data_IF_759741781910
#
_entry.id   IF_759741781910
#
_cell.length_a   1.000
_cell.length_b   1.000
_cell.length_c   1.000
_cell.angle_alpha   90.00
_cell.angle_beta   90.00
_cell.angle_gamma   90.00
#
_symmetry.space_group_name_H-M   'P 1'
#
loop_
_entity.id
_entity.type
_entity.pdbx_description
1 polymer ?
#
# COMPACT_ATOMS: atom_id res chain seq x y z
N UNK A 1 -37.04 68.79 -29.44
CA UNK A 1 -36.95 67.52 -28.64
C UNK A 1 -36.01 67.04 -28.49
N UNK A 2 -34.81 66.65 -27.91
CA UNK A 2 -33.70 65.62 -28.07
C UNK A 2 -33.85 64.59 -27.17
N UNK A 3 -34.23 63.15 -27.88
CA UNK A 3 -33.83 62.57 -27.02
C UNK A 3 -32.44 61.60 -26.72
N UNK A 4 -32.14 61.75 -25.73
CA UNK A 4 -30.61 60.76 -25.39
C UNK A 4 -31.15 59.77 -24.81
N UNK A 5 -30.93 58.90 -25.90
CA UNK A 5 -30.70 57.37 -25.29
C UNK A 5 -29.55 56.78 -24.63
N UNK A 6 -29.58 56.96 -23.32
CA UNK A 6 -28.57 56.77 -22.49
C UNK A 6 -28.00 55.09 -22.42
N UNK A 7 -27.00 54.61 -23.34
CA UNK A 7 -27.21 53.05 -23.42
C UNK A 7 -25.80 52.95 -21.93
N UNK A 8 -26.45 52.07 -21.50
CA UNK A 8 -25.91 51.66 -20.18
C UNK A 8 -25.26 50.20 -20.13
N UNK A 9 -23.67 50.41 -20.42
CA UNK A 9 -22.86 49.04 -21.18
C UNK A 9 -22.87 48.38 -19.67
N UNK A 10 -23.56 47.05 -19.39
CA UNK A 10 -23.58 46.16 -18.68
C UNK A 10 -22.12 45.50 -18.50
N UNK A 11 -20.98 45.84 -17.85
CA UNK A 11 -19.84 45.41 -17.86
C UNK A 11 -20.36 43.84 -17.54
N UNK A 12 -20.42 43.01 -17.81
CA UNK A 12 -20.66 41.55 -17.07
C UNK A 12 -18.51 41.04 -16.66
N UNK A 13 -18.19 41.34 -15.55
CA UNK A 13 -16.83 40.87 -14.58
C UNK A 13 -17.34 39.27 -14.83
N UNK A 14 -16.58 38.76 -15.68
CA UNK A 14 -16.10 37.09 -15.54
C UNK A 14 -15.52 36.55 -14.38
N UNK A 15 -15.93 36.64 -12.87
CA UNK A 15 -14.88 35.75 -12.07
C UNK A 15 -14.53 34.69 -12.24
N UNK A 16 -13.34 34.27 -13.01
CA UNK A 16 -12.56 32.96 -13.02
C UNK A 16 -12.42 32.61 -12.01
N UNK A 17 -13.26 31.94 -11.13
CA UNK A 17 -13.00 31.25 -9.70
C UNK A 17 -11.81 29.96 -10.28
N UNK A 18 -11.02 30.33 -10.16
CA UNK A 18 -9.79 29.35 -10.21
C UNK A 18 -9.96 28.55 -9.13
N UNK A 19 -10.11 27.33 -8.65
CA UNK A 19 -10.28 26.41 -7.69
C UNK A 19 -8.87 26.01 -7.82
N UNK A 20 -8.02 25.93 -6.30
CA UNK A 20 -6.22 25.53 -6.75
C UNK A 20 -6.79 23.81 -6.93
N UNK A 21 -6.32 23.19 -7.66
CA UNK A 21 -6.26 21.91 -7.76
C UNK A 21 -5.33 21.18 -6.58
N UNK A 22 -5.81 20.69 -5.06
CA UNK A 22 -5.25 20.05 -4.13
C UNK A 22 -5.15 19.43 -4.61
N UNK A 23 -3.71 18.64 -5.02
CA UNK A 23 -2.85 17.31 -5.18
C UNK A 23 -2.71 16.78 -3.95
N UNK A 24 -3.94 15.69 -4.04
CA UNK A 24 -4.09 14.98 -2.65
C UNK A 24 -2.71 14.38 -2.53
N UNK A 25 -1.40 14.64 -1.39
CA UNK A 25 -0.53 14.03 -0.88
C UNK A 25 -0.45 13.04 -0.62
N UNK A 26 0.17 11.87 -1.60
CA UNK A 26 -0.30 10.23 -1.56
C UNK A 26 0.75 10.34 0.11
N UNK A 27 -0.04 9.79 1.33
CA UNK A 27 1.03 9.14 2.38
C UNK A 27 0.96 7.88 2.63
N UNK A 28 1.77 7.56 2.99
CA UNK A 28 2.22 6.27 3.44
C UNK A 28 1.15 5.91 4.26
N UNK A 29 0.65 4.78 4.68
CA UNK A 29 0.17 4.42 5.93
C UNK A 29 0.82 3.34 6.52
N UNK A 30 1.23 3.33 7.53
CA UNK A 30 1.68 2.77 9.36
C UNK A 30 0.80 2.02 9.26
N UNK A 31 0.94 0.22 8.71
CA UNK A 31 -0.26 -0.58 9.62
C UNK A 31 0.26 -1.02 10.63
N UNK A 32 -0.26 -0.46 11.79
CA UNK A 32 -0.15 -1.09 13.00
C UNK A 32 -1.10 -1.84 13.50
N UNK A 33 -2.05 -2.07 13.15
CA UNK A 33 -3.29 -3.05 13.89
C UNK A 33 -3.16 -4.63 12.54
N UNK A 34 -3.01 -5.37 13.70
CA UNK A 34 -3.44 -6.94 13.00
C UNK A 34 -4.48 -6.82 12.26
N UNK A 35 -5.61 -6.69 12.36
CA UNK A 35 -7.18 -7.07 11.83
C UNK A 35 -6.95 -5.62 10.09
N UNK A 36 -6.04 -4.11 10.18
CA UNK A 36 -6.00 -3.98 9.38
C UNK A 36 -5.07 -4.12 7.84
N UNK A 37 -4.21 -5.20 8.69
CA UNK A 37 -2.77 -6.08 8.27
C UNK A 37 -3.95 -7.20 7.10
N UNK A 38 -4.87 -7.77 7.81
CA UNK A 38 -5.83 -9.10 8.02
C UNK A 38 -6.49 -8.79 6.44
N UNK A 39 -6.96 -7.65 6.33
CA UNK A 39 -7.80 -7.30 5.28
C UNK A 39 -7.11 -6.69 4.14
N UNK A 40 -6.46 -6.35 4.33
CA UNK A 40 -5.64 -6.18 3.22
C UNK A 40 -4.64 -7.73 2.79
N UNK A 41 -4.64 -8.24 2.97
CA UNK A 41 -3.82 -9.45 2.67
C UNK A 41 -4.98 -10.67 2.24
N UNK A 42 -5.98 -10.90 3.00
CA UNK A 42 -6.93 -11.98 3.17
C UNK A 42 -7.21 -12.22 1.79
N UNK A 43 -6.80 -13.58 0.70
CA UNK A 43 -7.67 -13.84 -0.36
C UNK A 43 -6.41 -13.24 -1.31
N UNK A 44 -5.92 -12.41 -0.86
CA UNK A 44 -4.60 -11.80 -1.89
C UNK A 44 -3.10 -12.41 -2.26
N UNK A 45 -2.40 -11.92 -3.45
CA UNK A 45 -1.42 -12.33 -3.50
C UNK A 45 -0.45 -11.26 -3.60
N UNK A 46 0.75 -11.37 -2.87
CA UNK A 46 1.35 -10.07 -2.73
C UNK A 46 2.69 -11.01 -3.64
N UNK A 47 2.89 -9.64 -4.68
CA UNK A 47 4.34 -10.13 -5.55
C UNK A 47 4.94 -9.04 -6.22
N UNK A 48 6.29 -9.51 -6.61
CA UNK A 48 7.29 -8.72 -6.73
C UNK A 48 8.36 -9.28 -7.84
N UNK A 49 9.04 -8.86 -8.41
CA UNK A 49 10.17 -9.35 -9.38
C UNK A 49 10.69 -11.14 -8.89
N UNK A 50 10.31 -12.23 -9.98
CA UNK A 50 10.29 -13.44 -9.25
C UNK A 50 9.53 -13.65 -8.19
N UNK A 51 9.20 -13.52 -7.35
CA UNK A 51 8.17 -13.44 -6.00
C UNK A 51 7.05 -13.11 -6.04
N UNK A 52 6.12 -14.52 -5.39
CA UNK A 52 4.98 -14.49 -5.39
C UNK A 52 4.75 -15.20 -4.05
N UNK A 53 3.97 -14.68 -2.94
CA UNK A 53 3.92 -15.08 -1.41
C UNK A 53 1.76 -15.17 -1.53
N UNK A 54 1.55 -15.59 -0.38
CA UNK A 54 0.68 -15.98 0.20
C UNK A 54 0.33 -15.53 1.44
N UNK A 55 -0.04 -14.46 2.09
CA UNK A 55 0.50 -14.21 4.16
C UNK A 55 -1.19 -14.68 3.85
N UNK A 56 -1.16 -16.29 4.76
CA UNK A 56 -2.68 -15.96 4.99
C UNK A 56 -3.07 -16.11 6.50
N UNK A 57 -3.95 -15.68 6.82
CA UNK A 57 -4.84 -15.07 7.93
C UNK A 57 -4.68 -16.26 9.30
N UNK A 58 -4.54 -17.40 8.87
CA UNK A 58 -3.88 -18.58 9.82
C UNK A 58 -2.53 -18.49 10.47
N UNK A 59 -2.14 -17.28 9.66
CA UNK A 59 -0.47 -17.38 10.49
C UNK A 59 0.59 -18.24 9.48
N UNK A 60 -0.06 -18.29 8.40
CA UNK A 60 0.99 -19.37 7.63
C UNK A 60 1.60 -18.22 6.64
N UNK A 61 2.91 -18.91 5.82
CA UNK A 61 3.05 -18.24 4.26
C UNK A 61 3.64 -19.46 3.35
N UNK A 62 3.20 -19.30 2.45
CA UNK A 62 3.28 -20.04 1.17
C UNK A 62 4.02 -19.35 -0.23
N UNK A 63 4.17 -19.74 -0.67
CA UNK A 63 4.71 -18.96 -2.26
C UNK A 63 5.94 -19.42 -3.02
N UNK A 64 6.65 -18.72 -3.71
CA UNK A 64 7.35 -19.09 -4.64
C UNK A 64 8.43 -17.63 -4.58
N UNK A 65 9.62 -17.99 -4.48
CA UNK A 65 10.56 -17.25 -4.88
C UNK A 65 11.97 -17.71 -6.18
N UNK A 66 11.80 -17.01 -7.24
CA UNK A 66 12.90 -17.60 -8.25
C UNK A 66 12.48 -19.37 -8.46
N UNK A 67 11.92 -19.24 -8.78
CA UNK A 67 11.40 -21.05 -9.02
C UNK A 67 11.58 -22.09 -7.28
N UNK A 68 11.79 -21.81 -6.29
CA UNK A 68 12.17 -22.53 -5.09
C UNK A 68 10.73 -21.94 -3.92
N UNK A 69 10.01 -22.86 -3.70
CA UNK A 69 8.88 -22.83 -2.48
C UNK A 69 10.03 -21.73 -1.24
N UNK A 70 8.83 -20.93 -1.16
CA UNK A 70 8.77 -20.19 0.39
C UNK A 70 7.63 -20.82 1.04
N UNK A 71 7.99 -20.94 2.25
CA UNK A 71 7.11 -21.45 3.71
C UNK A 71 7.32 -20.75 4.77
N UNK A 72 6.82 -20.37 5.61
CA UNK A 72 6.91 -19.67 6.83
C UNK A 72 5.92 -19.89 7.90
N UNK A 73 6.13 -18.89 8.85
CA UNK A 73 4.80 -18.37 9.68
C UNK A 73 4.93 -16.79 10.32
N UNK A 74 3.53 -16.07 10.70
CA UNK A 74 3.71 -15.27 10.70
C UNK A 74 3.06 -14.83 12.39
N UNK A 75 2.97 -13.84 12.90
CA UNK A 75 2.63 -13.16 13.76
C UNK A 75 2.28 -11.84 13.88
N UNK A 76 1.37 -11.06 14.31
CA UNK A 76 1.52 -9.66 15.10
C UNK A 76 2.01 -9.11 16.39
N UNK A 77 3.39 -8.36 16.51
CA UNK A 77 3.83 -8.28 18.01
C UNK A 77 4.14 -6.28 17.85
N UNK A 78 3.58 -5.79 18.84
CA UNK A 78 3.73 -4.59 18.98
C UNK A 78 3.82 -3.70 17.72
N UNK A 79 3.03 -3.74 16.91
CA UNK A 79 2.16 -2.89 15.66
C UNK A 79 3.41 -3.27 14.61
N UNK A 80 4.36 -4.43 14.64
CA UNK A 80 4.75 -5.17 13.58
C UNK A 80 4.38 -6.66 12.92
N UNK A 81 4.82 -6.79 11.29
CA UNK A 81 4.46 -8.37 11.14
C UNK A 81 5.94 -8.78 11.39
N UNK A 82 5.85 -9.93 12.23
CA UNK A 82 6.74 -11.03 13.41
C UNK A 82 6.87 -12.29 12.15
N UNK A 83 7.84 -12.82 11.45
CA UNK A 83 7.65 -13.53 10.44
C UNK A 83 9.12 -14.30 10.68
N UNK A 84 9.16 -15.91 10.54
CA UNK A 84 9.83 -16.51 9.62
C UNK A 84 9.71 -16.95 8.50
N UNK A 85 10.73 -17.37 7.79
CA UNK A 85 10.92 -17.62 6.34
C UNK A 85 11.86 -18.85 6.23
N UNK A 86 11.71 -19.84 5.32
CA UNK A 86 12.17 -20.73 4.51
C UNK A 86 12.38 -20.56 3.11
N UNK A 87 13.43 -20.84 2.31
CA UNK A 87 13.62 -20.69 0.99
C UNK A 87 13.95 -21.93 0.68
N UNK A 88 13.24 -22.85 0.43
CA UNK A 88 13.59 -24.07 0.10
C UNK A 88 14.38 -24.99 1.43
N UNK A 89 15.63 -25.42 1.63
CA UNK A 89 16.13 -25.86 2.78
C UNK A 89 16.87 -24.81 3.50
N UNK A 90 16.78 -23.89 2.67
CA UNK A 90 17.75 -22.60 3.42
C UNK A 90 16.30 -21.48 4.69
N UNK A 91 17.39 -21.23 5.68
CA UNK A 91 16.55 -20.59 6.74
C UNK A 91 17.02 -19.32 6.65
N UNK A 92 15.94 -18.81 6.48
CA UNK A 92 15.97 -17.09 6.32
C UNK A 92 16.14 -16.41 7.33
N UNK A 93 15.50 -17.41 8.79
CA UNK A 93 15.48 -16.87 10.22
C UNK A 93 13.97 -15.55 10.48
N UNK A 94 13.83 -15.23 11.53
CA UNK A 94 12.88 -14.28 12.13
C UNK A 94 13.44 -13.18 12.17
N UNK A 95 12.16 -12.25 11.92
CA UNK A 95 12.28 -10.83 11.63
C UNK A 95 10.88 -10.15 12.22
N UNK A 96 10.83 -9.18 12.85
CA UNK A 96 9.80 -8.04 13.12
C UNK A 96 9.86 -6.58 11.85
N UNK A 97 9.18 -7.20 11.21
CA UNK A 97 8.78 -5.48 10.14
C UNK A 97 7.87 -4.83 10.18
N UNK A 98 8.26 -3.74 10.24
CA UNK A 98 7.02 -2.57 9.52
C UNK A 98 6.53 -2.36 8.82
N UNK A 99 5.35 -2.34 8.25
CA UNK A 99 4.60 -2.79 7.53
C UNK A 99 4.10 -1.09 7.21
N UNK A 100 4.32 -0.96 5.62
CA UNK A 100 3.62 0.42 5.10
C UNK A 100 2.54 0.13 4.19
N UNK A 101 1.34 1.10 3.93
CA UNK A 101 0.89 0.41 2.50
C UNK A 101 0.61 2.06 2.06
N UNK A 102 1.12 2.01 0.73
CA UNK A 102 0.78 2.97 -0.70
C UNK A 102 0.77 2.38 -2.03
N UNK A 103 -0.21 3.36 -2.42
CA UNK A 103 -0.86 2.57 -3.81
C UNK A 103 -0.86 0.94 -3.84
N UNK A 104 -1.52 0.44 -3.35
CA UNK A 104 -1.59 -1.05 -3.22
C UNK A 104 -0.62 -1.88 -3.36
N UNK A 105 0.33 -1.19 -2.75
CA UNK A 105 1.60 -1.98 -2.38
C UNK A 105 1.80 -1.77 -1.04
N UNK A 106 2.50 -2.84 -0.50
CA UNK A 106 2.87 -3.03 0.92
C UNK A 106 4.52 -3.28 0.86
N UNK A 107 5.19 -2.61 1.58
CA UNK A 107 6.35 -1.85 2.25
C UNK A 107 6.52 -2.67 3.63
N UNK A 108 7.58 -3.71 3.48
CA UNK A 108 8.04 -4.61 4.70
C UNK A 108 9.09 -3.97 4.95
N UNK A 109 9.75 -3.02 6.08
CA UNK A 109 10.51 -2.96 6.30
C UNK A 109 11.61 -3.47 7.41
N UNK A 110 12.57 -4.75 7.13
CA UNK A 110 13.02 -5.09 8.46
C UNK A 110 13.72 -4.53 9.68
N UNK A 111 14.34 -5.14 10.57
CA UNK A 111 14.47 -4.78 11.38
C UNK A 111 13.83 -3.62 12.32
N UNK A 112 12.66 -4.02 12.63
CA UNK A 112 11.08 -2.77 12.86
C UNK A 112 11.33 -1.48 12.17
N UNK A 113 11.59 -1.71 10.61
CA UNK A 113 11.76 -0.30 10.27
C UNK A 113 13.16 0.43 9.83
N UNK A 114 13.99 -0.23 10.22
CA UNK A 114 15.51 0.17 11.03
C UNK A 114 16.70 -0.21 9.10
N UNK A 115 16.06 -1.27 8.73
CA UNK A 115 16.52 -2.26 7.46
C UNK A 115 16.27 -2.03 6.68
N UNK A 116 16.68 -3.02 5.67
CA UNK A 116 16.12 -3.05 4.49
C UNK A 116 14.49 -3.13 3.99
N UNK A 117 14.03 -2.48 2.76
CA UNK A 117 12.73 -2.45 2.63
C UNK A 117 12.29 -3.49 1.04
N UNK A 118 11.31 -4.16 1.66
CA UNK A 118 10.58 -5.11 0.27
C UNK A 118 9.46 -4.64 0.07
N UNK A 119 9.50 -3.85 -1.24
CA UNK A 119 7.99 -4.11 -1.56
C UNK A 119 6.94 -5.12 -2.67
N UNK A 120 5.91 -5.00 -2.38
CA UNK A 120 5.26 -5.74 -2.85
C UNK A 120 3.70 -5.12 -3.31
N UNK A 121 3.00 -5.90 -4.74
CA UNK A 121 2.32 -4.99 -5.26
C UNK A 121 0.69 -6.25 -4.52
N UNK A 122 -0.54 -5.60 -4.13
CA UNK A 122 -1.82 -6.21 -3.83
C UNK A 122 -2.31 -7.05 -5.30
N UNK A 123 -2.37 -8.33 -5.21
CA UNK A 123 -3.02 -8.94 -6.44
C UNK A 123 -4.48 -9.29 -5.65
N UNK A 124 -5.70 -9.10 -6.48
CA UNK A 124 -6.81 -9.82 -6.30
C UNK A 124 -6.23 -11.07 -6.69
N UNK A 125 -6.31 -12.56 -5.84
CA UNK A 125 -7.02 -13.31 -6.32
C UNK A 125 -8.35 -13.78 -7.21
N UNK A 126 -8.31 -13.99 -8.69
CA UNK A 126 -9.07 -14.13 -9.80
C UNK A 126 -9.12 -15.56 -9.52
N UNK A 127 -10.51 -16.58 -9.16
CA UNK A 127 -10.54 -18.07 -9.49
C UNK A 127 -10.36 -18.03 -10.57
#
# INVERSE_FOLDING_TARGET
MRSSTVFKTLLFASVLSSFPLMAAAQTNEWIKEENRFINLIDGKKLKRFLIELSVQTDGTITGMAAGTDVTGNWNWQDNYFCRNLSWGNRDLGSDCQKVELKDKKLFFTSDRGLGTTARFTIHEYLP
#
